data_IF_465384387603
#
_entry.id   IF_465384387603
#
_cell.length_a   1.000
_cell.length_b   1.000
_cell.length_c   1.000
_cell.angle_alpha   90.00
_cell.angle_beta   90.00
_cell.angle_gamma   90.00
#
_symmetry.space_group_name_H-M   'P 1'
#
loop_
_entity.id
_entity.type
_entity.pdbx_description
1 polymer ?
#
# COMPACT_ATOMS: atom_id res chain seq x y z
N UNK A 1 -30.18 -48.26 -5.10
CA UNK A 1 -29.06 -47.81 -6.34
C UNK A 1 -29.53 -46.16 -5.72
N UNK A 2 -28.72 -45.52 -4.51
CA UNK A 2 -28.00 -44.07 -4.35
C UNK A 2 -26.96 -43.98 -4.47
N UNK A 3 -26.20 -43.27 -5.63
CA UNK A 3 -25.10 -43.14 -5.34
C UNK A 3 -24.87 -41.45 -4.87
N UNK A 4 -24.18 -41.88 -3.55
CA UNK A 4 -23.36 -40.69 -2.98
C UNK A 4 -22.58 -40.12 -3.39
N UNK A 5 -22.62 -39.15 -4.19
CA UNK A 5 -21.84 -38.18 -4.34
C UNK A 5 -20.81 -37.64 -3.48
N UNK A 6 -19.65 -37.96 -3.09
CA UNK A 6 -18.45 -37.80 -1.97
C UNK A 6 -17.91 -36.25 -2.58
N UNK A 7 -18.30 -34.96 -1.41
CA UNK A 7 -18.00 -34.20 -1.91
C UNK A 7 -16.53 -34.08 -1.42
N UNK A 8 -15.45 -34.08 -2.14
CA UNK A 8 -13.84 -34.05 -1.81
C UNK A 8 -13.84 -32.83 -1.18
N UNK A 9 -13.88 -32.42 0.44
CA UNK A 9 -12.77 -31.62 1.13
C UNK A 9 -11.43 -31.03 0.58
N UNK A 10 -10.77 -30.15 -0.41
CA UNK A 10 -9.93 -29.98 -1.04
C UNK A 10 -8.71 -29.20 0.36
N UNK A 11 -8.01 -30.30 0.67
CA UNK A 11 -6.80 -29.95 1.66
C UNK A 11 -6.33 -28.80 1.19
N UNK A 12 -6.62 -27.45 1.96
CA UNK A 12 -5.63 -26.44 1.60
C UNK A 12 -3.82 -26.58 1.50
N UNK A 13 -3.42 -25.91 0.51
CA UNK A 13 -1.72 -25.96 0.92
C UNK A 13 -0.77 -25.45 1.36
N UNK A 14 0.39 -25.50 1.90
CA UNK A 14 0.91 -24.94 2.53
C UNK A 14 1.30 -23.63 2.06
N UNK A 15 1.09 -23.32 1.23
CA UNK A 15 0.92 -22.09 0.17
C UNK A 15 -0.05 -21.34 0.24
N UNK A 16 -1.50 -22.08 0.40
CA UNK A 16 -2.52 -21.65 0.37
C UNK A 16 -2.48 -20.86 1.91
N UNK A 17 -2.22 -21.62 2.85
CA UNK A 17 -1.91 -21.06 4.59
C UNK A 17 -1.37 -19.99 4.16
N UNK A 18 0.13 -19.98 3.78
CA UNK A 18 0.68 -18.32 3.75
C UNK A 18 0.11 -17.26 3.69
N UNK A 19 -0.46 -17.23 2.21
CA UNK A 19 -0.85 -16.57 1.11
C UNK A 19 -2.24 -15.85 2.11
N UNK A 20 -3.02 -16.71 2.22
CA UNK A 20 -3.88 -16.33 3.22
C UNK A 20 -4.32 -15.37 3.87
N UNK A 21 -4.84 -14.06 3.39
CA UNK A 21 -5.01 -12.68 4.52
C UNK A 21 -3.46 -12.27 4.59
N UNK A 22 -2.75 -12.00 3.73
CA UNK A 22 -0.94 -12.14 3.98
C UNK A 22 -0.71 -11.03 4.46
N UNK A 23 -1.68 -9.78 3.76
CA UNK A 23 -1.53 -8.29 3.96
C UNK A 23 -1.54 -8.43 5.65
N UNK A 24 -2.86 -9.02 6.38
CA UNK A 24 -2.83 -8.53 7.75
C UNK A 24 -1.79 -9.21 8.43
N UNK A 25 -1.43 -10.07 8.06
CA UNK A 25 0.12 -10.84 8.62
C UNK A 25 0.81 -10.25 8.40
N UNK A 26 1.24 -9.30 7.25
CA UNK A 26 2.37 -8.10 6.95
C UNK A 26 1.95 -7.33 8.11
N UNK A 27 0.89 -6.45 8.27
CA UNK A 27 0.62 -5.45 9.09
C UNK A 27 0.86 -5.83 10.57
N UNK A 28 0.16 -7.00 11.16
CA UNK A 28 0.78 -7.51 12.04
C UNK A 28 1.96 -7.87 12.37
N UNK A 29 2.76 -8.58 11.86
CA UNK A 29 4.34 -8.84 11.81
C UNK A 29 4.96 -7.21 12.11
N UNK A 30 4.61 -5.76 11.43
CA UNK A 30 4.95 -4.25 11.11
C UNK A 30 4.86 -4.28 13.02
N UNK A 31 3.45 -4.29 13.25
CA UNK A 31 3.14 -3.54 14.73
C UNK A 31 4.40 -4.62 15.89
N UNK A 32 4.56 -5.76 15.01
CA UNK A 32 5.85 -6.36 16.16
C UNK A 32 6.58 -6.09 16.52
N UNK A 33 7.40 -5.33 15.05
CA UNK A 33 8.45 -4.78 14.98
C UNK A 33 9.14 -3.88 15.82
N UNK A 34 8.12 -2.82 16.03
CA UNK A 34 8.06 -1.96 17.28
C UNK A 34 7.88 -2.33 18.56
N UNK A 35 6.88 -3.08 18.94
CA UNK A 35 6.86 -3.75 20.08
C UNK A 35 8.60 -4.30 20.31
N UNK A 36 9.26 -5.13 19.18
CA UNK A 36 9.97 -6.03 19.73
C UNK A 36 11.01 -5.12 19.79
N UNK A 37 11.28 -3.76 18.77
CA UNK A 37 12.34 -3.22 18.55
C UNK A 37 13.21 -3.80 17.85
N UNK A 38 13.16 -4.81 16.39
CA UNK A 38 13.41 -5.34 15.81
C UNK A 38 12.81 -5.98 14.35
N UNK A 39 13.62 -6.09 13.49
CA UNK A 39 12.81 -6.49 11.87
C UNK A 39 12.59 -7.91 11.61
N UNK A 40 12.58 -8.84 12.84
CA UNK A 40 12.74 -10.36 13.06
C UNK A 40 11.04 -11.00 12.19
N UNK A 41 10.23 -9.78 13.25
CA UNK A 41 8.58 -10.27 12.22
C UNK A 41 8.57 -10.35 11.10
N UNK A 42 9.15 -9.87 10.34
CA UNK A 42 8.92 -9.20 9.20
C UNK A 42 9.83 -10.07 8.31
N UNK A 43 11.19 -10.34 8.65
CA UNK A 43 11.89 -11.40 8.28
C UNK A 43 11.60 -12.64 8.49
N UNK A 44 10.75 -13.24 8.99
CA UNK A 44 10.23 -14.55 9.37
C UNK A 44 9.29 -14.76 8.38
N UNK A 45 8.18 -13.98 7.81
CA UNK A 45 7.26 -14.19 7.08
C UNK A 45 8.21 -14.01 5.42
N UNK A 46 9.34 -12.96 5.28
CA UNK A 46 9.59 -12.91 4.14
C UNK A 46 10.27 -14.36 3.74
N UNK A 47 11.03 -15.31 4.67
CA UNK A 47 11.49 -16.66 4.97
C UNK A 47 10.73 -17.23 4.36
N UNK A 48 9.50 -17.42 4.79
CA UNK A 48 8.29 -18.44 4.35
C UNK A 48 8.21 -17.82 2.98
N UNK A 49 7.86 -16.99 2.31
CA UNK A 49 7.22 -16.01 1.31
C UNK A 49 8.43 -17.10 0.04
N UNK A 50 9.56 -17.07 0.22
CA UNK A 50 11.28 -17.65 -0.16
C UNK A 50 10.88 -19.16 -0.94
N UNK A 51 9.75 -19.96 0.31
CA UNK A 51 9.60 -21.51 0.21
C UNK A 51 8.67 -21.73 -0.65
N UNK A 52 8.01 -20.72 -1.24
CA UNK A 52 6.90 -20.90 -2.10
C UNK A 52 7.19 -20.64 -3.86
N UNK A 53 7.00 -21.07 -4.70
CA UNK A 53 7.02 -21.50 -6.24
C UNK A 53 5.32 -20.07 -6.60
N UNK A 54 6.05 -19.54 -7.38
CA UNK A 54 5.64 -18.05 -7.82
C UNK A 54 4.71 -18.28 -9.25
N UNK A 55 3.29 -18.76 -8.94
CA UNK A 55 2.62 -18.88 -10.27
C UNK A 55 1.87 -17.44 -10.55
N UNK A 56 1.66 -16.86 -10.01
CA UNK A 56 0.92 -15.59 -10.62
C UNK A 56 1.69 -14.20 -10.23
N UNK A 57 2.78 -14.06 -9.99
CA UNK A 57 3.72 -13.17 -9.71
C UNK A 57 3.64 -12.00 -8.19
N UNK A 58 2.34 -12.84 -7.36
CA UNK A 58 1.72 -12.67 -5.94
C UNK A 58 3.32 -12.41 -4.60
N UNK A 59 4.02 -13.90 -5.03
CA UNK A 59 5.05 -14.40 -4.04
C UNK A 59 6.01 -12.90 -4.25
N UNK A 60 6.62 -12.38 -5.33
CA UNK A 60 7.51 -11.46 -5.31
C UNK A 60 6.74 -9.98 -4.89
N UNK A 61 5.13 -9.65 -5.00
CA UNK A 61 4.93 -8.69 -5.10
C UNK A 61 4.76 -8.32 -3.01
N UNK A 62 4.30 -9.15 -2.66
CA UNK A 62 4.60 -9.57 -0.86
C UNK A 62 5.75 -9.31 -0.29
N UNK A 63 6.33 -9.61 -1.30
CA UNK A 63 8.49 -9.93 -0.64
C UNK A 63 8.62 -8.36 -0.80
N UNK A 64 8.11 -8.12 -2.01
CA UNK A 64 8.58 -5.95 -2.11
C UNK A 64 7.99 -5.50 -1.12
N UNK A 65 6.30 -5.80 -1.02
CA UNK A 65 5.35 -4.88 0.62
C UNK A 65 6.02 -5.46 2.12
N UNK A 66 6.61 -6.81 2.18
CA UNK A 66 7.07 -6.88 3.47
C UNK A 66 8.38 -6.06 3.28
N UNK A 67 9.65 -5.64 2.44
CA UNK A 67 10.92 -4.65 2.00
C UNK A 67 10.71 -3.43 2.22
N UNK A 68 9.02 -2.82 1.66
CA UNK A 68 8.64 -1.88 1.74
C UNK A 68 8.60 -1.25 3.28
N UNK A 69 7.55 -2.08 4.14
CA UNK A 69 7.52 -2.00 5.60
C UNK A 69 9.08 -2.07 6.22
N UNK A 70 9.80 -3.43 5.85
CA UNK A 70 10.99 -3.04 6.66
C UNK A 70 11.73 -1.69 6.59
N UNK A 71 11.85 -1.22 5.38
CA UNK A 71 12.79 0.26 5.15
C UNK A 71 11.72 1.60 6.00
N UNK A 72 10.28 1.42 5.93
CA UNK A 72 9.46 2.30 6.91
C UNK A 72 9.96 1.88 8.54
N UNK A 73 9.57 1.15 8.80
CA UNK A 73 10.52 0.48 10.67
C UNK A 73 12.04 1.01 10.56
N UNK A 74 12.96 1.27 9.86
CA UNK A 74 14.00 1.52 10.07
C UNK A 74 14.49 2.82 9.91
N UNK A 75 13.37 3.44 9.03
CA UNK A 75 13.32 4.80 9.39
C UNK A 75 13.05 5.70 10.13
N UNK A 76 11.66 5.00 11.14
CA UNK A 76 11.25 4.99 12.27
C UNK A 76 12.32 4.97 13.29
N UNK A 77 13.08 4.16 13.32
CA UNK A 77 14.51 3.97 13.87
C UNK A 77 15.63 5.09 14.20
N UNK A 78 15.14 6.12 13.25
CA UNK A 78 16.32 6.81 12.62
C UNK A 78 17.33 6.42 12.17
N UNK A 79 17.28 4.99 11.10
CA UNK A 79 18.08 4.40 10.89
C UNK A 79 18.03 4.59 9.27
N UNK A 80 18.33 6.01 8.87
CA UNK A 80 18.19 6.67 7.47
C UNK A 80 18.96 5.41 6.61
N UNK A 81 19.95 5.00 6.92
CA UNK A 81 20.80 4.76 5.68
C UNK A 81 20.51 3.32 5.39
N UNK A 82 20.24 2.30 6.33
CA UNK A 82 19.80 1.09 6.22
C UNK A 82 18.24 1.57 5.61
N UNK A 83 17.31 2.26 5.89
CA UNK A 83 15.78 2.45 4.96
C UNK A 83 16.02 2.90 3.62
N UNK A 84 16.85 3.46 3.36
CA UNK A 84 17.11 4.03 1.96
C UNK A 84 18.22 2.51 1.16
N UNK A 85 18.69 1.73 1.64
CA UNK A 85 19.29 0.60 1.00
C UNK A 85 17.81 -0.35 0.93
N UNK A 86 17.36 -0.67 1.81
CA UNK A 86 16.24 -1.70 1.96
C UNK A 86 15.18 -1.12 0.94
N UNK A 87 14.96 -0.07 0.80
CA UNK A 87 13.68 0.27 -0.06
C UNK A 87 14.19 0.47 -1.34
N UNK A 88 15.65 0.23 -1.65
CA UNK A 88 15.94 -0.12 -2.95
C UNK A 88 15.89 -1.22 -3.31
N UNK A 89 16.21 -2.13 -2.62
CA UNK A 89 15.85 -3.87 -2.65
C UNK A 89 14.10 -4.12 -3.05
N UNK A 90 13.24 -3.18 -2.28
CA UNK A 90 11.86 -3.27 -2.41
C UNK A 90 11.48 -3.13 -4.01
N UNK A 91 12.17 -1.67 -4.51
CA UNK A 91 12.23 -1.56 -6.26
C UNK A 91 12.91 -2.69 -7.00
N UNK A 92 13.75 -3.12 -6.71
CA UNK A 92 14.68 -4.21 -7.65
C UNK A 92 13.58 -5.63 -7.51
N UNK A 93 13.32 -5.93 -6.88
CA UNK A 93 12.02 -6.99 -6.66
C UNK A 93 11.04 -6.78 -7.76
N UNK A 94 9.89 -6.06 -7.85
CA UNK A 94 9.12 -5.42 -8.32
C UNK A 94 9.63 -5.36 -9.52
N UNK A 95 10.61 -4.73 -10.17
CA UNK A 95 11.05 -4.67 -11.41
C UNK A 95 11.45 -5.46 -11.88
N UNK A 96 11.96 -7.20 -11.02
CA UNK A 96 12.66 -7.99 -11.74
C UNK A 96 10.66 -8.94 -12.47
N UNK A 97 10.07 -8.71 -11.86
CA UNK A 97 8.75 -9.02 -12.25
C UNK A 97 7.96 -9.23 -13.60
N UNK A 98 8.60 -9.88 -14.43
CA UNK A 98 8.21 -10.13 -15.59
C UNK A 98 7.11 -9.79 -16.17
N UNK A 99 6.54 -10.38 -15.70
CA UNK A 99 4.62 -9.60 -16.30
C UNK A 99 4.01 -8.57 -14.87
N UNK A 100 3.90 -7.64 -15.09
CA UNK A 100 3.74 -6.49 -13.96
C UNK A 100 2.16 -6.64 -14.15
N UNK A 101 1.35 -6.48 -13.22
CA UNK A 101 0.20 -6.26 -13.52
C UNK A 101 0.01 -4.57 -12.72
N UNK A 102 -1.49 -4.36 -12.96
CA UNK A 102 -1.90 -2.96 -12.57
C UNK A 102 -1.46 -2.96 -10.98
N UNK A 103 -1.53 -4.16 -9.92
CA UNK A 103 -1.19 -4.19 -8.69
C UNK A 103 0.50 -3.57 -8.55
N UNK A 104 1.15 -4.33 -9.05
CA UNK A 104 2.47 -4.58 -9.49
C UNK A 104 2.75 -3.17 -9.37
N UNK A 105 2.32 -2.57 -10.83
CA UNK A 105 2.98 -1.15 -10.87
C UNK A 105 2.15 -0.59 -10.09
N UNK A 106 0.87 -0.15 -9.39
CA UNK A 106 0.96 0.56 -8.40
C UNK A 106 1.80 0.32 -7.24
N UNK A 107 2.38 -0.68 -6.43
CA UNK A 107 3.29 -0.83 -5.20
C UNK A 107 4.77 -0.36 -6.03
N UNK A 108 5.09 -0.71 -6.88
CA UNK A 108 6.24 -0.14 -7.24
C UNK A 108 6.12 1.33 -7.13
N UNK A 109 5.14 2.18 -7.78
CA UNK A 109 4.70 3.40 -7.71
C UNK A 109 4.75 4.30 -6.16
N UNK A 110 4.12 3.27 -5.51
CA UNK A 110 4.48 3.56 -4.01
C UNK A 110 5.82 3.54 -3.04
N UNK A 111 6.60 2.41 -3.44
CA UNK A 111 7.50 2.12 -2.95
C UNK A 111 9.40 2.80 -3.61
N UNK A 112 8.45 3.62 -4.83
CA UNK A 112 8.93 4.94 -5.16
C UNK A 112 8.98 6.14 -4.61
N UNK A 113 7.70 6.29 -4.10
CA UNK A 113 7.10 7.42 -3.42
C UNK A 113 8.25 7.57 -2.44
N UNK A 114 7.67 6.71 -1.21
CA UNK A 114 8.77 6.32 -0.36
C UNK A 114 10.06 6.45 -0.59
N UNK A 115 10.42 6.17 -1.70
CA UNK A 115 12.60 6.66 -1.73
C UNK A 115 12.42 7.82 -2.33
N UNK A 116 11.66 8.94 -2.49
CA UNK A 116 11.88 10.36 -2.35
C UNK A 116 12.77 10.85 -1.66
N UNK A 117 12.38 10.41 -0.38
CA UNK A 117 13.10 11.42 1.02
C UNK A 117 14.39 10.80 1.14
N UNK A 118 14.75 9.90 0.34
CA UNK A 118 16.28 9.79 -0.18
C UNK A 118 17.02 10.69 -0.70
N UNK A 119 16.16 11.49 -1.77
CA UNK A 119 17.19 11.67 -2.32
C UNK A 119 16.57 13.14 -2.92
N UNK A 120 16.86 13.93 -3.61
CA UNK A 120 17.26 15.58 -3.94
C UNK A 120 17.65 15.68 -5.11
N UNK A 121 17.39 17.23 -5.81
CA UNK A 121 17.60 18.11 -6.85
C UNK A 121 16.74 16.81 -8.04
N UNK A 122 17.62 16.78 -9.05
CA UNK A 122 17.23 15.90 -10.37
C UNK A 122 16.88 14.50 -9.89
N UNK A 123 17.05 14.13 -8.55
CA UNK A 123 17.32 12.91 -8.81
C UNK A 123 15.54 12.76 -8.20
N UNK A 124 14.94 13.39 -7.52
CA UNK A 124 13.79 13.40 -6.81
C UNK A 124 12.37 13.87 -7.84
N UNK A 125 13.38 14.58 -9.06
CA UNK A 125 12.88 15.14 -10.01
C UNK A 125 12.31 14.08 -10.78
N UNK A 126 13.09 12.90 -10.87
CA UNK A 126 13.14 11.75 -11.96
C UNK A 126 12.43 10.63 -10.93
N UNK A 127 12.46 10.31 -10.15
CA UNK A 127 11.72 9.72 -8.95
C UNK A 127 10.30 9.86 -9.15
N UNK A 128 9.91 11.21 -8.92
CA UNK A 128 8.74 11.78 -9.00
C UNK A 128 7.92 11.80 -10.26
N UNK A 129 8.88 11.50 -11.79
CA UNK A 129 7.88 11.42 -13.23
C UNK A 129 8.19 9.99 -12.92
N UNK A 130 8.79 8.54 -12.84
CA UNK A 130 8.89 7.36 -12.37
C UNK A 130 7.68 6.99 -11.48
N UNK A 131 7.03 7.80 -10.73
CA UNK A 131 6.09 7.29 -9.66
C UNK A 131 4.38 7.82 -10.89
N UNK A 132 4.92 9.23 -11.39
CA UNK A 132 3.36 9.03 -12.23
C UNK A 132 3.27 8.24 -13.63
N UNK A 133 4.20 7.75 -13.95
CA UNK A 133 4.52 6.60 -14.87
C UNK A 133 4.28 5.75 -14.17
N UNK A 134 4.32 4.91 -13.56
CA UNK A 134 4.01 3.20 -12.68
C UNK A 134 2.39 3.72 -12.36
N UNK A 135 2.32 4.73 -11.75
CA UNK A 135 0.80 4.69 -11.28
C UNK A 135 -0.40 4.61 -12.27
N UNK A 136 0.02 5.87 -13.65
CA UNK A 136 -0.15 5.75 -14.80
C UNK A 136 -0.72 4.64 -15.54
N UNK A 137 0.22 3.38 -15.57
CA UNK A 137 0.30 2.25 -15.98
C UNK A 137 -0.31 1.49 -15.37
N UNK A 138 -0.41 1.30 -14.07
CA UNK A 138 -1.41 0.52 -13.11
C UNK A 138 -2.62 1.20 -13.44
N UNK A 139 -3.42 2.29 -13.93
CA UNK A 139 -4.67 2.53 -14.49
C UNK A 139 -4.60 2.76 -15.78
N UNK A 140 -4.14 2.29 -16.40
CA UNK A 140 -3.98 1.72 -18.16
C UNK A 140 -4.74 0.44 -17.84
N UNK A 141 -3.99 -0.34 -16.92
CA UNK A 141 -4.15 -1.82 -16.89
C UNK A 141 -5.40 -2.15 -16.45
N UNK A 142 -5.96 -1.27 -15.31
CA UNK A 142 -7.13 -1.48 -14.55
C UNK A 142 -7.38 0.08 -13.92
N UNK A 143 -8.70 0.66 -14.67
CA UNK A 143 -8.66 2.01 -14.46
C UNK A 143 -9.67 2.25 -12.86
N UNK A 144 -10.05 0.96 -12.49
CA UNK A 144 -10.74 1.16 -10.80
C UNK A 144 -9.84 0.46 -9.94
N UNK A 145 -8.09 0.49 -10.60
CA UNK A 145 -7.27 0.40 -9.14
C UNK A 145 -7.12 1.32 -8.17
N UNK A 146 -7.54 1.72 -6.64
CA UNK A 146 -7.34 2.24 -5.75
C UNK A 146 -5.80 2.27 -5.81
N UNK A 147 -5.31 1.04 -5.26
CA UNK A 147 -3.82 2.19 -5.26
C UNK A 147 -3.14 2.52 -5.82
N UNK A 148 -3.68 2.50 -7.56
CA UNK A 148 -2.85 3.59 -8.38
C UNK A 148 -3.51 4.54 -8.30
N UNK A 149 -4.73 5.33 -7.58
CA UNK A 149 -5.16 6.04 -7.64
C UNK A 149 -4.84 6.94 -6.21
N UNK A 150 -4.48 6.30 -4.77
CA UNK A 150 -3.76 6.61 -3.97
C UNK A 150 -2.49 7.05 -4.27
N UNK A 151 -2.01 6.12 -5.08
CA UNK A 151 -0.72 6.81 -5.00
C UNK A 151 0.08 8.08 -6.29
N UNK A 152 -1.12 8.72 -6.73
CA UNK A 152 -1.15 9.62 -7.97
C UNK A 152 -1.15 10.82 -6.93
N UNK A 153 -1.86 10.25 -5.86
CA UNK A 153 -2.67 11.57 -4.96
C UNK A 153 -1.60 11.77 -3.91
N UNK A 154 -1.07 10.69 -3.22
CA UNK A 154 -0.08 10.57 -2.53
C UNK A 154 0.91 11.55 -2.89
N UNK A 155 1.53 11.31 -4.33
CA UNK A 155 2.54 12.30 -4.50
C UNK A 155 2.04 13.67 -5.28
N UNK A 156 1.14 13.83 -5.62
CA UNK A 156 0.93 15.35 -5.91
C UNK A 156 0.70 16.14 -5.02
N UNK A 157 0.40 15.51 -3.52
CA UNK A 157 -0.01 16.31 -2.59
C UNK A 157 1.50 16.15 -2.00
N UNK A 158 1.95 15.36 -1.74
CA UNK A 158 3.57 15.77 -0.89
C UNK A 158 4.40 16.69 -2.37
N UNK A 159 4.04 16.62 -3.27
CA UNK A 159 4.77 17.55 -4.69
C UNK A 159 4.90 19.38 -4.16
N UNK A 160 5.93 20.21 -4.16
CA UNK A 160 5.80 21.26 -3.61
C UNK A 160 5.12 22.19 -4.91
N UNK A 161 4.05 22.95 -4.44
CA UNK A 161 3.35 23.73 -4.82
C UNK A 161 4.08 24.37 -6.35
N UNK A 162 5.43 24.87 -6.28
CA UNK A 162 6.30 25.32 -6.94
C UNK A 162 6.61 24.60 -8.53
N UNK A 163 6.50 23.18 -8.02
CA UNK A 163 6.35 21.96 -9.17
C UNK A 163 5.44 21.92 -9.66
N UNK A 164 3.84 22.61 -8.93
CA UNK A 164 2.65 22.12 -10.16
C UNK A 164 2.10 21.67 -8.80
N UNK A 165 2.67 20.40 -7.47
CA UNK A 165 1.90 19.79 -6.62
C UNK A 165 0.72 20.50 -5.68
N UNK A 166 -0.46 19.54 -5.30
CA UNK A 166 -1.53 20.40 -4.86
C UNK A 166 -3.02 20.48 -5.91
N UNK A 167 -2.49 20.50 -6.90
CA UNK A 167 -3.67 20.94 -7.58
C UNK A 167 -4.81 19.55 -8.23
N UNK A 168 -4.11 18.25 -7.75
CA UNK A 168 -5.15 17.28 -8.26
C UNK A 168 -5.63 16.19 -7.10
N UNK A 169 -4.92 16.58 -5.99
CA UNK A 169 -5.43 15.73 -4.57
C UNK A 169 -6.38 15.07 -4.45
N UNK A 170 -7.34 16.28 -4.27
CA UNK A 170 -8.69 15.88 -4.23
C UNK A 170 -9.39 14.94 -5.09
N UNK A 171 -8.74 15.29 -6.30
CA UNK A 171 -9.63 14.08 -7.44
C UNK A 171 -9.43 12.75 -7.41
N UNK A 172 -7.95 12.81 -7.13
CA UNK A 172 -7.09 11.23 -7.10
C UNK A 172 -7.26 10.68 -6.18
N UNK A 173 -7.82 11.40 -5.00
CA UNK A 173 -8.13 10.51 -3.85
C UNK A 173 -9.66 10.52 -3.43
N UNK A 174 -10.12 10.98 -3.93
CA UNK A 174 -11.75 10.87 -4.42
C UNK A 174 -11.73 9.86 -5.49
N UNK A 175 -11.41 9.54 -6.10
CA UNK A 175 -10.96 8.63 -7.30
C UNK A 175 -11.14 7.01 -6.23
N UNK A 176 -9.75 7.20 -5.75
CA UNK A 176 -9.18 6.18 -4.87
C UNK A 176 -10.89 5.56 -3.83
N UNK A 177 -11.33 6.40 -3.28
CA UNK A 177 -11.99 6.10 -2.09
C UNK A 177 -13.53 5.59 -2.86
N UNK A 178 -13.65 6.17 -4.10
CA UNK A 178 -15.14 5.40 -4.31
C UNK A 178 -14.84 4.47 -5.38
N UNK A 179 -13.89 4.39 -5.84
CA UNK A 179 -13.29 2.79 -6.65
C UNK A 179 -14.05 1.94 -6.03
N UNK A 180 -14.65 0.91 -6.66
CA UNK A 180 -15.10 -0.53 -5.78
C UNK A 180 -13.69 -1.34 -5.94
N UNK A 181 -13.69 -1.88 -4.26
CA UNK A 181 -12.40 -2.88 -4.53
C UNK A 181 -12.68 -4.09 -5.08
N UNK A 182 -11.81 -4.82 -6.11
CA UNK A 182 -12.36 -6.28 -6.71
C UNK A 182 -11.22 -7.14 -5.75
N UNK A 183 -10.43 -6.79 -4.68
CA UNK A 183 -10.22 -7.72 -4.54
C UNK A 183 -10.28 -8.45 -3.10
N UNK A 184 -11.72 -8.06 -2.87
CA UNK A 184 -12.42 -8.89 -1.30
C UNK A 184 -12.28 -10.02 -1.24
N UNK A 185 -12.66 -11.02 -2.42
CA UNK A 185 -13.06 -12.24 -2.43
C UNK A 185 -11.88 -13.36 -2.00
N UNK A 186 -10.53 -12.67 -2.66
CA UNK A 186 -9.30 -13.23 -2.53
C UNK A 186 -8.31 -12.51 -1.60
N UNK A 187 -8.14 -13.45 -0.18
CA UNK A 187 -7.29 -12.52 0.62
C UNK A 187 -5.94 -12.90 0.43
N UNK A 188 -5.18 -13.46 -0.98
CA UNK A 188 -4.22 -13.11 -1.40
C UNK A 188 -3.73 -11.93 -2.13
N UNK A 189 -4.62 -11.20 -2.64
CA UNK A 189 -4.70 -10.16 -2.97
C UNK A 189 -4.47 -9.03 -2.37
N UNK A 190 -4.02 -7.75 -3.15
CA UNK A 190 -4.02 -6.75 -2.06
C UNK A 190 -5.26 -5.52 -1.75
N UNK A 191 -5.41 -5.07 -0.58
CA UNK A 191 -6.63 -4.45 -0.33
C UNK A 191 -6.26 -2.99 0.36
N UNK A 192 -4.96 -2.81 0.48
CA UNK A 192 -4.48 -1.51 0.90
C UNK A 192 -4.76 -0.38 0.54
N UNK A 193 -4.35 0.52 0.43
CA UNK A 193 -4.63 2.08 0.03
C UNK A 193 -5.78 2.74 -0.03
N UNK A 194 -7.35 2.52 0.01
CA UNK A 194 -8.42 2.87 0.65
C UNK A 194 -8.18 3.65 1.60
N UNK A 195 -8.09 3.18 2.45
CA UNK A 195 -7.72 3.62 4.16
C UNK A 195 -6.80 4.81 3.83
N UNK A 196 -5.50 4.71 3.13
CA UNK A 196 -4.66 5.75 3.41
C UNK A 196 -5.22 6.73 2.51
N UNK A 197 -6.10 6.55 1.26
CA UNK A 197 -6.49 7.60 0.53
C UNK A 197 -7.68 8.27 2.16
N UNK A 198 -8.65 7.97 2.49
CA UNK A 198 -9.51 8.24 3.18
C UNK A 198 -8.63 9.39 3.89
N UNK A 199 -7.51 8.76 4.83
CA UNK A 199 -6.63 9.93 5.71
C UNK A 199 -5.56 10.89 4.85
N UNK A 200 -5.21 10.68 4.26
CA UNK A 200 -4.59 12.07 2.86
C UNK A 200 -5.56 12.79 2.80
N UNK A 201 -7.34 12.14 2.42
CA UNK A 201 -7.84 13.79 1.82
C UNK A 201 -8.35 13.99 3.20
N UNK A 202 -8.93 13.73 3.92
CA UNK A 202 -9.20 14.38 5.43
C UNK A 202 -8.25 15.48 5.54
N UNK A 203 -6.93 14.86 5.59
CA UNK A 203 -5.54 15.78 6.13
C UNK A 203 -5.67 17.20 4.73
N UNK A 204 -5.55 16.75 3.67
CA UNK A 204 -5.51 17.68 2.53
C UNK A 204 -6.72 18.28 2.80
N UNK A 205 -8.40 18.16 3.48
CA UNK A 205 -9.37 18.94 3.31
C UNK A 205 -8.91 19.80 4.70
N UNK A 206 -8.75 19.49 5.91
CA UNK A 206 -7.97 20.24 7.03
C UNK A 206 -6.89 21.08 6.85
N UNK A 207 -5.74 20.93 6.12
CA UNK A 207 -4.97 22.03 5.68
C UNK A 207 -5.60 23.25 4.85
N UNK A 208 -6.64 22.93 4.55
CA UNK A 208 -7.06 24.23 3.47
C UNK A 208 -8.71 24.39 4.05
N UNK A 209 -8.55 24.39 5.31
CA UNK A 209 -9.68 25.14 5.70
C UNK A 209 -11.23 24.53 5.08
N UNK A 210 -10.86 23.19 5.11
CA UNK A 210 -12.49 22.56 4.87
C UNK A 210 -13.22 21.57 5.48
N UNK A 211 -13.10 22.34 6.37
CA UNK A 211 -13.82 20.83 7.84
C UNK A 211 -14.73 20.50 7.68
N UNK A 212 -16.06 21.47 6.63
CA UNK A 212 -17.40 20.03 6.67
C UNK A 212 -16.80 18.78 5.29
N UNK A 213 -16.15 19.28 4.61
CA UNK A 213 -15.76 17.76 3.92
C UNK A 213 -14.63 16.80 4.54
N UNK A 214 -13.64 17.20 5.17
CA UNK A 214 -13.16 16.76 6.18
C UNK A 214 -13.90 15.49 7.22
N UNK A 215 -15.02 16.49 7.86
CA UNK A 215 -15.99 15.37 8.83
C UNK A 215 -16.74 14.68 7.86
N UNK A 216 -17.11 15.07 6.50
CA UNK A 216 -17.79 14.33 5.53
C UNK A 216 -16.87 13.04 5.48
N UNK A 217 -15.73 13.24 5.23
CA UNK A 217 -14.49 11.80 4.75
C UNK A 217 -14.38 11.26 5.82
N UNK A 218 -14.33 12.03 7.24
CA UNK A 218 -14.05 11.15 8.16
C UNK A 218 -15.51 10.35 8.72
N UNK A 219 -17.16 10.52 8.28
CA UNK A 219 -17.64 9.33 8.18
C UNK A 219 -17.55 8.57 7.47
N UNK A 220 -17.41 8.72 6.19
CA UNK A 220 -17.40 7.67 5.62
C UNK A 220 -16.64 6.38 5.15
N UNK A 221 -15.39 6.87 5.87
CA UNK A 221 -13.50 6.50 6.69
C UNK A 221 -14.52 5.53 7.90
N UNK A 222 -14.95 5.97 9.11
CA UNK A 222 -15.16 5.45 9.70
C UNK A 222 -16.51 4.10 9.54
N UNK A 223 -16.89 4.47 8.76
CA UNK A 223 -18.08 3.07 8.22
C UNK A 223 -17.22 2.27 7.63
N UNK A 224 -16.41 2.78 6.70
CA UNK A 224 -15.32 1.22 5.95
C UNK A 224 -14.64 0.55 7.32
N UNK A 225 -13.82 1.26 7.53
CA UNK A 225 -12.82 0.98 8.90
C UNK A 225 -12.98 1.72 10.29
N UNK A 226 -14.37 0.60 10.75
CA UNK A 226 -14.56 1.33 12.48
C UNK A 226 -13.30 0.98 13.31
N UNK A 227 -12.63 0.01 12.83
CA UNK A 227 -11.31 -0.55 13.94
C UNK A 227 -10.21 0.08 13.47
N UNK A 228 -10.08 0.90 12.60
CA UNK A 228 -8.76 1.70 12.35
C UNK A 228 -8.11 2.41 13.72
N UNK A 229 -7.33 2.44 14.08
CA UNK A 229 -6.45 3.12 14.32
C UNK A 229 -6.29 4.32 13.64
N UNK A 230 -5.52 4.89 12.62
CA UNK A 230 -5.19 6.10 12.05
C UNK A 230 -6.65 6.52 11.58
N UNK A 231 -7.59 6.08 11.24
CA UNK A 231 -9.08 6.99 11.39
C UNK A 231 -9.41 7.60 12.68
N UNK A 232 -9.30 6.73 13.92
CA UNK A 232 -9.50 7.32 15.00
C UNK A 232 -8.99 8.29 15.15
N UNK A 233 -7.69 8.66 14.89
CA UNK A 233 -6.82 9.52 15.36
C UNK A 233 -7.43 11.04 14.79
N UNK A 234 -8.14 10.88 13.29
CA UNK A 234 -8.58 12.14 12.77
C UNK A 234 -9.80 12.70 13.25
N UNK A 235 -11.03 11.73 13.67
CA UNK A 235 -11.63 12.43 14.67
C UNK A 235 -11.50 13.09 15.78
N UNK A 236 -10.25 12.73 17.18
CA UNK A 236 -9.91 13.61 17.58
C UNK A 236 -9.65 14.86 17.13
N UNK A 237 -8.85 14.86 16.37
CA UNK A 237 -8.23 16.24 15.92
C UNK A 237 -9.66 17.09 14.95
N UNK A 238 -10.58 16.99 14.33
CA UNK A 238 -11.65 17.81 14.19
C UNK A 238 -12.90 17.88 14.80
N UNK A 239 -12.75 17.31 16.45
CA UNK A 239 -13.45 17.51 17.68
C UNK A 239 -13.01 18.74 18.44
N UNK A 240 -11.67 18.80 18.45
CA UNK A 240 -11.15 20.34 18.85
C UNK A 240 -11.32 21.75 18.35
#
# INVERSE_FOLDING_TARGET
MVNAACGASLSRTESDDVLDGIQKKIELAMNNCFVQNTAAPLDSLFTKLNKLEDGNGMVPYWKAYITYYKSVFYLKLGKKEDSGKVIKEASAILNDIGNKTSETYALLALVQSFSIQFASGMEAGRISAGIRENAGKALELDSTNVRGWYVLGSNDYYTPASFGGGKKVEYYLKKATSSPDKNTDDSSLPTWGREYAYALLIQYYMQNDRTDEAKNCLLMAEKEYPDSYFIGEYKRKLDE
#
